data_IF_996900698897
#
_entry.id   IF_996900698897
#
_cell.length_a   1.000
_cell.length_b   1.000
_cell.length_c   1.000
_cell.angle_alpha   90.00
_cell.angle_beta   90.00
_cell.angle_gamma   90.00
#
_symmetry.space_group_name_H-M   'P 1'
#
loop_
_entity.id
_entity.type
_entity.pdbx_description
1 polymer ?
#
# COMPACT_ATOMS: atom_id res chain seq x y z
N UNK A 1 25.50 10.54 -1.71
CA UNK A 1 24.25 10.77 -1.18
C UNK A 1 23.31 9.31 -1.27
N UNK A 2 23.66 8.19 -2.21
CA UNK A 2 23.12 7.46 -2.43
C UNK A 2 23.47 6.10 -1.33
N UNK A 3 24.68 6.24 -0.84
CA UNK A 3 24.62 5.23 0.20
C UNK A 3 24.26 5.79 1.98
N UNK A 4 23.90 7.00 2.08
CA UNK A 4 23.40 7.72 2.86
C UNK A 4 22.30 7.72 2.92
N UNK A 5 21.49 7.34 1.84
CA UNK A 5 20.24 7.36 1.46
C UNK A 5 19.95 5.83 2.63
N UNK A 6 20.71 4.18 1.65
CA UNK A 6 20.37 3.74 2.27
C UNK A 6 20.51 3.11 3.59
N UNK A 7 21.39 3.60 4.10
CA UNK A 7 22.11 3.83 5.34
C UNK A 7 20.33 4.19 6.48
N UNK A 8 20.15 5.65 5.69
CA UNK A 8 19.05 5.98 6.39
C UNK A 8 17.50 5.21 6.26
N UNK A 9 17.42 4.59 5.11
CA UNK A 9 16.54 3.92 5.39
C UNK A 9 16.50 2.80 6.11
N UNK A 10 17.64 1.49 6.32
CA UNK A 10 17.74 1.04 7.31
C UNK A 10 17.64 0.90 8.71
N UNK A 11 17.74 2.62 9.21
CA UNK A 11 17.32 3.23 10.01
C UNK A 11 15.56 3.27 10.58
N UNK A 12 14.99 3.55 9.58
CA UNK A 12 13.66 3.63 9.78
C UNK A 12 12.93 2.25 9.62
N UNK A 13 13.48 1.17 9.46
CA UNK A 13 12.98 0.21 9.87
C UNK A 13 12.81 -0.46 10.82
N UNK A 14 11.45 -0.30 11.31
CA UNK A 14 11.51 -0.76 12.68
C UNK A 14 10.69 -2.27 12.63
N UNK A 15 11.41 -3.13 14.48
CA UNK A 15 11.23 -4.62 14.18
C UNK A 15 10.02 -4.61 15.28
N UNK A 16 8.56 -5.00 15.01
CA UNK A 16 7.79 -5.19 16.32
C UNK A 16 6.89 -6.58 16.28
N UNK A 17 7.28 -6.46 17.60
CA UNK A 17 6.54 -8.26 17.88
C UNK A 17 5.36 -8.39 17.45
N UNK A 18 4.21 -7.52 17.97
CA UNK A 18 3.03 -7.26 17.26
C UNK A 18 2.74 -6.90 16.09
N UNK A 19 3.43 -6.50 15.28
CA UNK A 19 3.35 -6.89 13.87
C UNK A 19 4.26 -6.94 12.87
N UNK A 20 5.65 -6.84 13.06
CA UNK A 20 6.76 -7.94 12.45
C UNK A 20 7.09 -6.36 11.98
N UNK A 21 8.42 -6.66 10.97
CA UNK A 21 9.12 -5.56 10.84
C UNK A 21 8.63 -4.85 9.12
N UNK A 22 8.83 -3.70 9.25
CA UNK A 22 8.43 -3.00 8.39
C UNK A 22 9.20 -1.31 8.13
N UNK A 23 9.46 -0.69 7.43
CA UNK A 23 9.78 0.34 7.22
C UNK A 23 8.61 2.16 7.61
N UNK A 24 9.16 2.50 8.48
CA UNK A 24 8.67 3.74 9.42
C UNK A 24 8.52 4.98 8.16
N UNK A 25 7.84 5.91 8.17
CA UNK A 25 7.26 6.59 7.35
C UNK A 25 9.14 8.16 7.84
N UNK A 26 9.29 8.36 8.61
CA UNK A 26 10.12 9.61 9.48
C UNK A 26 10.80 9.09 10.83
N UNK A 27 12.03 9.28 10.81
CA UNK A 27 12.65 9.41 12.45
C UNK A 27 12.30 10.79 12.72
N UNK A 28 12.02 10.65 14.31
CA UNK A 28 11.41 11.72 15.45
C UNK A 28 10.31 12.10 15.53
N UNK A 29 9.17 12.15 14.66
CA UNK A 29 8.26 13.13 14.57
C UNK A 29 7.19 12.05 13.88
N UNK A 30 7.48 11.50 12.60
CA UNK A 30 6.22 10.21 11.91
C UNK A 30 6.70 9.01 12.10
N UNK A 31 7.35 8.19 13.17
CA UNK A 31 7.96 6.97 13.26
C UNK A 31 7.44 5.95 12.76
N UNK A 32 5.93 5.96 12.76
CA UNK A 32 5.05 5.14 12.41
C UNK A 32 5.03 4.59 10.78
N UNK A 33 4.18 3.71 10.90
CA UNK A 33 3.74 2.97 9.45
C UNK A 33 2.80 3.64 8.61
N UNK A 34 2.96 3.94 7.47
CA UNK A 34 1.86 5.29 6.85
C UNK A 34 1.61 3.82 5.25
N UNK A 35 0.53 3.53 4.95
CA UNK A 35 0.41 2.88 3.48
C UNK A 35 0.72 3.77 2.30
N UNK A 36 0.09 4.93 2.43
CA UNK A 36 1.09 5.87 1.42
C UNK A 36 2.20 5.90 0.77
N UNK A 37 3.05 6.24 2.14
CA UNK A 37 4.83 6.72 1.98
C UNK A 37 5.29 5.45 1.68
N UNK A 38 4.70 4.13 1.87
CA UNK A 38 5.22 3.07 1.89
C UNK A 38 5.41 2.84 0.51
N UNK A 39 4.29 2.75 -0.46
CA UNK A 39 3.60 2.12 -0.95
C UNK A 39 5.09 3.12 -2.07
N UNK A 40 5.14 4.34 -1.89
CA UNK A 40 6.04 5.12 -2.65
C UNK A 40 7.53 4.42 -2.41
N UNK A 41 7.48 4.57 -1.07
CA UNK A 41 9.18 4.49 -0.86
C UNK A 41 9.35 3.09 -1.09
N UNK A 42 9.11 2.02 -1.25
CA UNK A 42 9.24 0.36 -1.29
C UNK A 42 10.20 0.57 -3.04
N UNK A 43 9.25 0.88 -3.55
CA UNK A 43 9.62 0.84 -5.18
C UNK A 43 11.10 1.60 -5.11
N UNK A 44 11.63 2.36 -4.49
CA UNK A 44 12.77 3.32 -4.71
C UNK A 44 13.64 1.70 -3.64
N UNK A 45 13.44 1.23 -2.60
CA UNK A 45 14.15 0.06 -1.77
C UNK A 45 14.13 -0.94 -2.56
N UNK A 46 13.20 -1.50 -3.33
CA UNK A 46 13.33 -2.80 -4.12
C UNK A 46 14.50 -2.73 -5.25
N UNK A 47 14.57 -1.15 -5.35
CA UNK A 47 15.24 -1.08 -6.62
C UNK A 47 16.89 -0.84 -6.10
N UNK A 48 16.79 -0.75 -5.01
CA UNK A 48 18.47 -0.70 -4.28
C UNK A 48 18.95 -1.68 -3.60
N UNK A 49 17.69 -3.04 -4.00
CA UNK A 49 18.35 -4.51 -3.42
C UNK A 49 17.86 -4.60 -2.01
N UNK A 50 17.11 -3.59 -1.59
CA UNK A 50 16.60 -4.50 -0.45
C UNK A 50 14.72 -5.20 -0.69
N UNK A 51 15.06 -6.01 -0.96
CA UNK A 51 13.61 -6.55 -1.45
C UNK A 51 13.32 -7.67 -0.41
N UNK A 52 14.35 -7.81 0.78
CA UNK A 52 13.17 -8.51 1.83
C UNK A 52 12.68 -7.44 2.83
N UNK A 53 13.02 -6.41 2.86
CA UNK A 53 12.39 -4.96 3.78
C UNK A 53 10.97 -4.97 2.78
N UNK A 54 11.40 -5.05 1.75
CA UNK A 54 10.16 -4.12 0.94
C UNK A 54 9.18 -5.43 0.90
N UNK A 55 9.19 -6.74 1.14
CA UNK A 55 8.47 -7.62 0.45
C UNK A 55 7.49 -7.70 2.05
N UNK A 56 8.53 -7.52 3.61
CA UNK A 56 7.49 -7.32 4.58
C UNK A 56 7.15 -6.80 5.13
N UNK A 57 7.19 -5.63 4.60
CA UNK A 57 6.77 -3.97 4.75
C UNK A 57 5.14 -4.32 3.86
N UNK A 58 5.21 -4.92 2.64
CA UNK A 58 4.11 -5.15 2.81
C UNK A 58 3.26 -6.29 2.48
N UNK A 59 3.74 -7.54 3.33
CA UNK A 59 2.94 -8.00 4.37
C UNK A 59 2.38 -7.56 5.55
N UNK A 60 3.15 -6.51 6.14
CA UNK A 60 2.49 -5.88 7.67
C UNK A 60 1.18 -4.62 7.01
N UNK A 61 1.28 -4.31 5.93
CA UNK A 61 0.52 -3.53 5.11
C UNK A 61 -0.94 -4.46 5.09
N UNK A 62 -0.63 -5.46 4.23
CA UNK A 62 -2.06 -6.43 3.74
C UNK A 62 -2.61 -6.93 5.30
N UNK A 63 -1.58 -7.52 6.25
CA UNK A 63 -2.31 -8.36 7.36
C UNK A 63 -2.73 -7.14 8.28
N UNK A 64 -2.19 -6.11 8.84
CA UNK A 64 -2.87 -4.93 9.67
C UNK A 64 -3.98 -4.41 9.14
N UNK A 65 -3.63 -4.04 7.26
CA UNK A 65 -5.06 -3.73 7.25
C UNK A 65 -6.58 -4.57 6.82
N UNK A 66 -6.11 -5.80 6.44
CA UNK A 66 -7.42 -7.18 6.88
C UNK A 66 -7.75 -7.24 7.97
N UNK A 67 -6.77 -7.10 9.12
CA UNK A 67 -6.99 -6.88 10.58
C UNK A 67 -8.24 -5.87 10.57
N UNK A 68 -7.99 -4.44 10.29
CA UNK A 68 -8.47 -3.25 10.22
C UNK A 68 -9.84 -3.15 9.77
N UNK A 69 -10.06 -3.20 8.60
CA UNK A 69 -10.81 -3.28 7.56
C UNK A 69 -11.85 -4.46 6.78
N UNK A 70 -11.31 -5.66 6.43
CA UNK A 70 -11.60 -6.76 6.10
C UNK A 70 -11.89 -6.99 4.31
N UNK A 71 -12.25 -5.20 4.36
CA UNK A 71 -13.04 -5.46 2.79
C UNK A 71 -11.66 -4.89 1.58
N UNK A 72 -10.54 -5.14 2.22
CA UNK A 72 -9.54 -4.90 1.07
C UNK A 72 -8.66 -3.66 1.13
N UNK A 73 -9.81 -2.62 1.67
CA UNK A 73 -8.87 -1.25 1.91
C UNK A 73 -7.79 -1.31 2.94
N UNK A 74 -6.83 -0.58 2.33
CA UNK A 74 -5.56 -0.68 3.03
C UNK A 74 -5.54 0.65 3.95
N UNK A 75 -5.10 0.60 5.10
CA UNK A 75 -4.69 1.29 6.06
C UNK A 75 -3.88 2.66 5.71
N UNK A 76 -4.23 3.75 5.82
CA UNK A 76 -3.26 5.13 6.13
C UNK A 76 -2.45 5.07 7.33
N UNK A 77 -2.19 5.16 8.61
CA UNK A 77 -1.56 5.46 9.25
C UNK A 77 -2.24 3.97 10.66
N UNK A 78 -0.44 3.29 10.93
CA UNK A 78 -0.72 2.16 12.36
C UNK A 78 0.55 2.86 13.06
N UNK A 79 0.62 2.92 14.62
CA UNK A 79 1.47 3.20 15.18
C UNK A 79 2.14 1.89 16.06
N UNK A 80 3.14 2.38 16.23
CA UNK A 80 4.39 1.20 17.09
C UNK A 80 3.11 0.20 18.09
N UNK A 81 2.70 0.27 18.51
CA UNK A 81 1.99 -0.47 19.35
C UNK A 81 0.84 -1.43 18.52
N UNK A 82 0.56 -1.62 17.29
CA UNK A 82 0.12 -1.79 16.22
C UNK A 82 -1.67 -1.89 16.16
N UNK A 83 -1.42 -0.36 16.88
CA UNK A 83 -2.96 0.04 16.35
C UNK A 83 -3.19 0.91 15.62
N UNK A 84 -3.76 0.79 14.88
CA UNK A 84 -4.57 1.26 13.31
C UNK A 84 -4.96 2.60 13.84
N UNK A 85 -4.00 3.49 13.59
CA UNK A 85 -5.29 5.32 13.86
C UNK A 85 -5.85 6.13 13.14
N UNK A 86 -5.70 5.29 12.00
CA UNK A 86 -6.25 5.75 10.57
C UNK A 86 -6.20 4.56 9.65
N UNK A 87 -7.65 4.17 9.21
CA UNK A 87 -8.36 3.13 8.45
C UNK A 87 -7.87 2.89 6.82
N UNK A 88 -7.14 4.16 6.44
CA UNK A 88 -7.25 4.67 5.19
C UNK A 88 -8.62 5.28 4.79
N UNK A 89 -8.45 5.58 3.22
CA UNK A 89 -9.25 6.09 2.60
C UNK A 89 -9.02 5.61 0.89
N UNK A 90 -9.27 6.05 -0.59
CA UNK A 90 -9.15 5.45 -1.75
C UNK A 90 -7.92 5.44 -2.04
N UNK A 91 -6.79 6.48 -2.07
CA UNK A 91 -5.60 6.53 -2.38
C UNK A 91 -4.93 5.15 -2.11
N UNK A 92 -4.62 4.91 -0.76
CA UNK A 92 -3.95 3.96 -0.05
C UNK A 92 -3.46 2.90 -1.02
N UNK A 93 -5.31 2.34 -1.14
CA UNK A 93 -5.35 0.98 -2.01
C UNK A 93 -5.01 0.66 -3.07
N UNK A 94 -4.85 1.68 -4.09
CA UNK A 94 -4.39 1.94 -5.69
C UNK A 94 -3.18 1.58 -5.46
N UNK A 95 -2.06 2.56 -4.36
CA UNK A 95 -0.82 2.55 -4.56
C UNK A 95 -0.65 1.83 -3.56
N UNK A 96 -0.94 0.88 -2.72
CA UNK A 96 -0.65 -1.02 -2.44
C UNK A 96 -0.35 -1.74 -3.62
N UNK A 97 -1.53 -1.35 -4.76
CA UNK A 97 -1.58 -2.65 -5.83
C UNK A 97 -0.14 -2.56 -6.80
N UNK A 98 -0.28 -1.25 -6.95
CA UNK A 98 1.57 -0.76 -7.84
C UNK A 98 2.51 -0.83 -7.48
N UNK A 99 2.76 -0.98 -5.80
CA UNK A 99 3.59 -1.23 -5.08
C UNK A 99 3.90 -2.64 -4.97
N UNK A 100 3.52 -3.87 -4.88
CA UNK A 100 3.12 -4.84 -5.02
C UNK A 100 3.87 -5.34 -6.23
N UNK A 101 3.69 -4.92 -7.37
CA UNK A 101 3.82 -4.92 -8.95
C UNK A 101 4.89 -4.54 -8.85
N UNK A 102 5.45 -3.49 -8.57
CA UNK A 102 6.86 -2.97 -8.63
C UNK A 102 7.82 -3.79 -7.86
N UNK A 103 7.35 -4.17 -6.47
CA UNK A 103 8.44 -5.35 -6.01
C UNK A 103 8.30 -6.30 -6.55
N UNK A 104 7.16 -6.99 -7.39
CA UNK A 104 7.44 -8.29 -8.46
C UNK A 104 8.36 -8.34 -9.33
N UNK A 105 8.27 -7.20 -10.26
CA UNK A 105 8.94 -6.88 -11.02
C UNK A 105 10.15 -7.22 -10.84
N UNK A 106 10.74 -6.76 -9.94
CA UNK A 106 12.42 -6.31 -9.63
C UNK A 106 12.85 -8.27 -8.77
N UNK A 107 12.02 -8.73 -8.18
CA UNK A 107 12.23 -10.26 -8.10
C UNK A 107 11.68 -10.74 -8.34
N UNK A 108 10.30 -11.07 -9.23
CA UNK A 108 10.41 -12.69 -9.70
C UNK A 108 9.51 -13.15 -8.86
N UNK A 109 9.53 -13.07 -7.26
CA UNK A 109 8.91 -13.85 -6.74
C UNK A 109 7.24 -14.17 -6.29
N UNK A 110 6.69 -15.50 -7.49
CA UNK A 110 5.23 -15.73 -7.68
C UNK A 110 4.93 -15.70 -6.54
N UNK A 111 5.43 -16.73 -5.06
CA UNK A 111 4.74 -16.55 -4.07
C UNK A 111 4.21 -15.54 -3.56
N UNK A 112 4.89 -14.64 -3.60
CA UNK A 112 4.91 -13.36 -3.00
C UNK A 112 3.91 -12.68 -3.84
N UNK A 113 3.80 -12.93 -4.93
CA UNK A 113 2.87 -12.03 -5.80
C UNK A 113 1.45 -12.63 -5.79
N UNK A 114 1.29 -14.44 -5.60
CA UNK A 114 0.02 -15.22 -5.10
C UNK A 114 -0.28 -14.87 -4.13
N UNK A 115 0.75 -14.57 -2.39
CA UNK A 115 0.20 -14.30 -1.21
C UNK A 115 -0.28 -12.96 -0.87
N UNK A 116 -0.13 -12.04 -2.17
CA UNK A 116 -0.95 -10.91 -2.30
C UNK A 116 -2.01 -10.78 -2.69
N UNK A 117 -2.34 -11.13 -4.38
CA UNK A 117 -3.11 -11.28 -5.17
C UNK A 117 -4.86 -11.16 -4.38
N UNK A 118 -5.05 -11.81 -3.87
CA UNK A 118 -6.31 -11.96 -3.23
C UNK A 118 -7.23 -10.74 -2.52
N UNK A 119 -5.54 -10.42 -1.52
CA UNK A 119 -6.47 -9.12 -0.67
C UNK A 119 -6.12 -7.63 -2.44
N UNK A 120 -5.52 -7.27 -3.00
CA UNK A 120 -5.88 -6.57 -4.27
C UNK A 120 -6.85 -6.54 -4.89
N UNK A 121 -7.02 -7.76 -4.93
CA UNK A 121 -8.83 -8.03 -5.71
C UNK A 121 -9.92 -7.43 -4.90
N UNK A 122 -9.49 -7.81 -3.80
CA UNK A 122 -10.71 -7.30 -2.83
C UNK A 122 -10.43 -5.19 -2.65
N UNK A 123 -9.50 -5.16 -2.60
CA UNK A 123 -9.08 -3.85 -2.67
C UNK A 123 -9.41 -2.83 -3.81
N UNK A 124 -9.07 -3.18 -4.63
CA UNK A 124 -10.37 -3.01 -6.47
C UNK A 124 -11.61 -2.81 -6.41
N UNK A 125 -12.43 -4.37 -5.25
CA UNK A 125 -13.52 -4.24 -5.34
C UNK A 125 -14.18 -3.23 -4.25
N UNK A 126 -13.40 -2.84 -3.48
CA UNK A 126 -13.15 -1.42 -2.37
C UNK A 126 -13.96 -0.35 -3.05
N UNK A 127 -12.56 -0.01 -4.31
CA UNK A 127 -12.36 1.28 -4.76
C UNK A 127 -13.52 1.31 -5.91
N UNK A 128 -14.17 0.14 -6.31
CA UNK A 128 -15.36 0.45 -7.37
C UNK A 128 -16.29 -0.06 -6.95
N UNK A 129 -16.70 -0.71 -5.97
CA UNK A 129 -18.03 -0.63 -5.25
C UNK A 129 -18.55 -0.11 -3.86
N UNK A 130 -17.40 0.16 -3.30
CA UNK A 130 -18.02 0.77 -1.95
C UNK A 130 -17.80 2.20 -1.94
N UNK A 131 -16.53 2.83 -3.14
CA UNK A 131 -16.14 4.16 -2.97
C UNK A 131 -16.64 4.68 -4.47
N UNK A 132 -16.89 4.09 -5.33
CA UNK A 132 -17.97 4.91 -6.67
C UNK A 132 -19.12 4.62 -6.39
N UNK A 133 -20.34 5.39 -5.63
CA UNK A 133 -21.65 5.15 -5.40
C UNK A 133 -22.40 5.68 -6.41
N UNK A 134 -21.64 6.60 -7.59
CA UNK A 134 -22.46 7.44 -8.26
C UNK A 134 -21.99 6.39 -9.60
N UNK A 135 -21.27 5.34 -9.68
CA UNK A 135 -21.08 4.21 -10.85
C UNK A 135 -20.71 4.93 -11.90
N UNK A 136 -19.68 5.64 -11.88
CA UNK A 136 -18.88 6.17 -12.78
C UNK A 136 -17.56 5.95 -13.03
N UNK A 137 -17.03 5.17 -12.44
CA UNK A 137 -15.90 4.40 -12.38
C UNK A 137 -14.58 5.56 -11.62
N UNK A 138 -15.21 6.11 -11.11
CA UNK A 138 -14.28 7.50 -10.63
C UNK A 138 -14.71 7.50 -9.10
N UNK A 139 -13.90 6.79 -7.88
CA UNK A 139 -13.97 6.66 -6.76
C UNK A 139 -13.94 7.69 -5.88
N UNK A 140 -14.76 8.30 -5.13
CA UNK A 140 -15.45 9.29 -4.20
C UNK A 140 -14.05 9.25 -2.80
N UNK A 141 -13.86 10.16 -2.12
CA UNK A 141 -13.37 9.97 -1.35
C UNK A 141 -12.85 11.45 -0.85
N UNK A 142 -11.43 11.47 0.47
CA UNK A 142 -10.77 12.51 0.64
C UNK A 142 -9.13 12.07 0.06
N UNK A 143 -9.13 11.51 -0.33
CA UNK A 143 -7.61 10.34 -0.81
C UNK A 143 -6.56 10.52 0.45
N UNK A 144 -5.77 11.17 0.55
CA UNK A 144 -5.05 11.63 1.56
C UNK A 144 -4.57 13.22 1.97
N UNK A 145 -5.71 14.18 1.39
CA UNK A 145 -5.75 15.41 1.78
C UNK A 145 -6.33 15.59 3.44
N UNK A 146 -6.97 14.90 3.85
CA UNK A 146 -7.23 14.32 5.12
C UNK A 146 -8.53 15.51 5.04
N UNK A 147 -9.16 16.60 4.41
CA UNK A 147 -10.00 17.47 4.52
C UNK A 147 -11.91 16.87 5.22
N UNK A 148 -11.93 17.29 6.12
CA UNK A 148 -12.94 16.83 7.39
C UNK A 148 -13.95 17.11 6.08
N UNK A 149 -14.89 16.04 5.95
CA UNK A 149 -16.43 16.13 5.07
C UNK A 149 -15.57 16.27 3.86
N UNK A 150 -14.40 16.40 3.25
CA UNK A 150 -14.54 15.87 1.44
C UNK A 150 -14.85 14.51 0.92
N UNK A 151 -15.90 14.40 0.15
CA UNK A 151 -15.85 13.32 -0.23
C UNK A 151 -16.06 13.94 -1.99
N UNK A 152 -14.93 13.02 -2.47
CA UNK A 152 -14.93 14.20 -4.01
C UNK A 152 -14.23 12.85 -5.28
N UNK A 153 -14.83 13.33 -6.26
CA UNK A 153 -13.85 12.21 -7.72
C UNK A 153 -12.52 12.99 -7.15
N UNK A 154 -11.41 13.28 -6.82
CA UNK A 154 -10.16 13.14 -7.14
C UNK A 154 -9.15 12.81 -8.14
N UNK A 155 -8.66 13.72 -8.92
CA UNK A 155 -7.90 13.41 -10.37
C UNK A 155 -7.09 12.20 -9.34
N UNK A 156 -5.86 12.50 -8.81
CA UNK A 156 -5.32 11.51 -8.48
C UNK A 156 -5.56 10.23 -7.92
N UNK A 157 -6.73 9.85 -7.13
CA UNK A 157 -7.00 8.94 -6.98
C UNK A 157 -7.70 8.26 -8.45
N UNK A 158 -8.15 8.66 -9.44
CA UNK A 158 -8.67 8.61 -10.75
C UNK A 158 -7.74 8.03 -11.39
N UNK A 159 -6.75 8.63 -10.98
CA UNK A 159 -5.33 8.35 -11.81
C UNK A 159 -4.57 6.72 -11.55
N UNK A 160 -4.41 7.49 -10.11
CA UNK A 160 -3.80 6.11 -9.70
C UNK A 160 -4.76 4.55 -9.55
N UNK A 161 -6.28 4.73 -9.45
CA UNK A 161 -7.04 3.85 -9.83
C UNK A 161 -7.07 3.43 -11.01
N UNK A 162 -6.88 3.76 -12.15
CA UNK A 162 -6.98 3.46 -13.33
C UNK A 162 -5.35 2.49 -13.67
N UNK A 163 -4.45 2.97 -13.00
CA UNK A 163 -2.98 2.17 -12.85
C UNK A 163 -3.03 1.17 -12.73
N UNK A 164 -3.79 0.82 -11.17
CA UNK A 164 -4.43 -0.05 -10.09
C UNK A 164 -4.49 -1.20 -11.27
N UNK A 165 -5.40 -0.67 -12.12
CA UNK A 165 -6.24 -1.67 -12.95
C UNK A 165 -5.68 -2.21 -13.93
N UNK A 166 -4.73 -1.52 -14.78
CA UNK A 166 -3.91 -1.92 -15.62
C UNK A 166 -3.06 -2.62 -15.18
N UNK A 167 -2.64 -2.71 -14.09
CA UNK A 167 -1.49 -3.37 -13.07
C UNK A 167 -2.43 -4.62 -13.03
N UNK A 168 -3.45 -4.78 -12.51
CA UNK A 168 -4.11 -5.96 -11.84
C UNK A 168 -4.29 -6.66 -13.22
N UNK A 169 -4.68 -6.23 -14.02
CA UNK A 169 -4.74 -7.37 -15.48
C UNK A 169 -3.42 -8.01 -16.04
N UNK A 170 -2.66 -6.92 -15.99
CA UNK A 170 -1.28 -7.92 -16.18
C UNK A 170 -1.12 -8.88 -15.26
N UNK A 171 -1.70 -8.79 -13.81
CA UNK A 171 -1.66 -9.81 -12.96
C UNK A 171 -2.10 -11.12 -12.98
N UNK A 172 -3.41 -10.94 -13.25
CA UNK A 172 -4.71 -11.80 -13.34
C UNK A 172 -4.07 -12.53 -14.67
N UNK A 173 -3.82 -12.10 -15.61
CA UNK A 173 -2.78 -13.11 -16.78
C UNK A 173 -0.98 -14.56 -16.33
N UNK A 174 -0.88 -13.39 -15.28
CA UNK A 174 0.55 -14.16 -14.65
C UNK A 174 -0.37 -15.39 -13.73
N UNK A 175 -1.38 -14.98 -13.11
CA UNK A 175 -2.14 -16.04 -12.20
C UNK A 175 -2.88 -16.79 -12.70
N UNK A 176 -3.48 -17.06 -14.33
CA UNK A 176 -3.73 -17.81 -14.92
C UNK A 176 -5.48 -17.48 -15.20
N UNK A 177 -5.91 -16.02 -15.01
CA UNK A 177 -7.26 -15.69 -14.79
C UNK A 177 -7.53 -14.86 -16.10
#
# INVERSE_FOLDING_TARGET
VYNWCKINTEWLAADMESAGRFLGAGAIEYPWLFGCDNSYSLQGLVSTGDQKLAKVTLRVIKEMSEKANRNGRILHEMAFNAFVSHKGNTQETAHFVIAVWNVYKWTGDNKFLADMYPHMQKGLNFLLKDMDTNKNMFPEGYAIMEVRGLNAELIDVSVYTQQALEVMSQIALIMGE
#
